data_IF_072270939039
#
_entry.id   IF_072270939039
#
_cell.length_a   1.000
_cell.length_b   1.000
_cell.length_c   1.000
_cell.angle_alpha   90.00
_cell.angle_beta   90.00
_cell.angle_gamma   90.00
#
_symmetry.space_group_name_H-M   'P 1'
#
loop_
_entity.id
_entity.type
_entity.pdbx_description
1 polymer ?
#
# COMPACT_ATOMS: atom_id res chain seq x y z
N UNK A 1 33.61 22.03 -13.27
CA UNK A 1 31.98 21.69 -13.55
C UNK A 1 31.22 20.38 -13.08
N UNK A 2 30.82 20.20 -12.03
CA UNK A 2 30.46 19.29 -11.62
C UNK A 2 28.78 18.42 -12.04
N UNK A 3 28.62 17.74 -12.69
CA UNK A 3 28.01 17.01 -13.03
C UNK A 3 27.09 16.50 -12.24
N UNK A 4 26.27 16.98 -11.46
CA UNK A 4 25.23 16.27 -10.11
C UNK A 4 24.36 15.39 -11.37
N UNK A 5 24.87 13.78 -11.55
CA UNK A 5 23.71 12.91 -12.18
C UNK A 5 22.72 13.30 -10.65
N UNK A 6 21.49 13.91 -11.61
CA UNK A 6 20.37 13.42 -10.11
C UNK A 6 19.80 12.02 -10.72
N UNK A 7 19.47 11.51 -9.90
CA UNK A 7 18.85 9.92 -9.76
C UNK A 7 17.48 9.95 -10.38
N UNK A 8 17.78 8.96 -11.89
CA UNK A 8 17.22 9.12 -12.66
C UNK A 8 15.78 8.31 -12.10
N UNK A 9 14.53 8.91 -11.24
CA UNK A 9 13.52 8.51 -10.66
C UNK A 9 12.60 7.60 -11.43
N UNK A 10 12.16 6.26 -10.88
CA UNK A 10 11.29 5.46 -11.53
C UNK A 10 10.31 5.82 -12.17
N UNK A 11 9.31 6.53 -12.36
CA UNK A 11 7.92 7.25 -13.10
C UNK A 11 8.38 7.49 -14.79
N UNK A 12 10.08 7.67 -14.50
CA UNK A 12 10.45 8.41 -16.36
C UNK A 12 10.62 7.00 -17.00
N UNK A 13 9.44 6.27 -17.56
CA UNK A 13 9.63 5.28 -18.07
C UNK A 13 8.68 5.57 -19.43
N UNK A 14 9.77 5.94 -20.45
CA UNK A 14 8.10 6.88 -21.70
C UNK A 14 8.42 7.98 -21.59
N UNK A 15 8.29 9.30 -22.60
CA UNK A 15 8.22 10.47 -22.95
C UNK A 15 6.55 11.08 -22.23
N UNK A 16 5.48 10.22 -21.83
CA UNK A 16 4.26 10.69 -20.86
C UNK A 16 4.86 11.08 -19.81
N UNK A 17 4.71 12.17 -19.31
CA UNK A 17 4.83 12.74 -18.05
C UNK A 17 3.69 11.96 -16.89
N UNK A 18 3.49 11.64 -15.77
CA UNK A 18 2.30 10.82 -15.35
C UNK A 18 1.91 11.71 -15.48
N UNK A 19 0.18 11.58 -15.78
CA UNK A 19 -0.61 13.33 -15.57
C UNK A 19 -0.79 13.99 -14.32
N UNK A 20 -0.11 13.00 -13.35
CA UNK A 20 -0.15 14.03 -12.46
C UNK A 20 0.76 14.84 -11.27
N UNK A 21 2.35 14.20 -12.21
CA UNK A 21 3.28 15.00 -12.15
C UNK A 21 4.02 14.28 -10.98
N UNK A 22 5.20 14.31 -10.23
CA UNK A 22 5.54 13.74 -8.87
C UNK A 22 5.01 14.24 -7.57
N UNK A 23 4.66 13.87 -6.94
CA UNK A 23 4.39 14.54 -5.86
C UNK A 23 4.75 14.04 -4.33
N UNK A 24 6.06 14.51 -4.09
CA UNK A 24 6.92 14.01 -2.67
C UNK A 24 6.26 13.99 -1.38
N UNK A 25 4.96 14.91 -1.44
CA UNK A 25 3.83 14.58 -0.22
C UNK A 25 3.49 13.33 0.02
N UNK A 26 2.95 12.85 -0.83
CA UNK A 26 2.48 11.29 -0.84
C UNK A 26 3.72 10.84 -0.62
N UNK A 27 4.60 10.84 -0.69
CA UNK A 27 5.66 9.22 -0.17
C UNK A 27 5.79 9.60 0.95
N UNK A 28 5.65 11.18 1.68
CA UNK A 28 6.31 11.71 3.12
C UNK A 28 4.68 10.58 3.59
N UNK A 29 3.73 10.92 3.56
CA UNK A 29 2.53 10.60 3.87
C UNK A 29 2.40 8.69 3.96
N UNK A 30 3.34 8.30 2.79
CA UNK A 30 3.49 6.55 3.00
C UNK A 30 4.58 6.48 3.89
N UNK A 31 5.47 7.01 4.21
CA UNK A 31 6.78 7.02 5.36
C UNK A 31 6.23 6.79 6.30
N UNK A 32 4.82 8.02 7.15
CA UNK A 32 4.67 7.96 8.27
C UNK A 32 4.08 7.03 8.32
N UNK A 33 3.34 6.24 7.45
CA UNK A 33 2.23 5.07 7.84
C UNK A 33 2.93 3.69 7.87
N UNK A 34 4.33 3.51 7.18
CA UNK A 34 5.01 2.29 7.18
C UNK A 34 5.75 2.40 8.53
N UNK A 35 6.07 3.43 8.86
CA UNK A 35 7.06 3.77 10.27
C UNK A 35 5.72 3.59 11.28
N UNK A 36 4.98 3.74 11.46
CA UNK A 36 3.09 3.24 12.24
C UNK A 36 3.61 1.35 12.23
N UNK A 37 3.07 1.25 11.33
CA UNK A 37 3.08 -0.47 11.17
C UNK A 37 4.59 -1.43 11.29
N UNK A 38 5.75 -0.44 11.49
CA UNK A 38 6.51 -1.15 11.83
C UNK A 38 7.13 -1.25 13.45
N UNK A 39 6.57 -0.22 13.63
CA UNK A 39 7.14 0.40 15.04
C UNK A 39 6.06 -0.50 15.63
N UNK A 40 4.49 -0.70 15.98
CA UNK A 40 3.68 -1.57 16.07
C UNK A 40 4.14 -2.96 16.12
N UNK A 41 4.14 -3.75 14.93
CA UNK A 41 4.45 -5.23 15.30
C UNK A 41 5.88 -5.18 15.75
N UNK A 42 6.54 -4.00 16.01
CA UNK A 42 8.03 -4.57 16.82
C UNK A 42 7.94 -4.30 18.16
N UNK A 43 6.61 -4.40 18.57
CA UNK A 43 6.29 -4.46 20.41
C UNK A 43 6.96 -3.08 20.76
N UNK A 44 6.85 -1.83 20.10
CA UNK A 44 6.89 -0.18 20.68
C UNK A 44 5.67 0.27 20.88
N UNK A 45 6.04 0.15 22.26
CA UNK A 45 4.72 0.66 23.73
C UNK A 45 4.52 2.20 22.94
N UNK A 46 5.08 2.92 22.23
CA UNK A 46 4.53 4.31 22.19
C UNK A 46 3.34 4.41 21.12
N UNK A 47 3.22 3.23 20.16
CA UNK A 47 2.86 3.29 18.91
C UNK A 47 1.76 2.26 19.07
N UNK A 48 0.73 2.16 19.96
CA UNK A 48 -0.08 1.23 19.91
C UNK A 48 -1.33 1.24 18.71
N UNK A 49 -1.51 2.47 18.07
CA UNK A 49 -2.35 2.20 16.81
C UNK A 49 -1.51 2.45 15.76
N UNK A 50 -0.47 1.78 15.71
CA UNK A 50 0.72 1.93 14.28
C UNK A 50 -0.21 1.00 13.01
N UNK A 51 -0.59 -0.17 13.61
CA UNK A 51 -1.55 -1.20 12.71
C UNK A 51 -2.74 0.03 11.98
N UNK A 52 -2.97 1.04 12.26
CA UNK A 52 -3.51 2.00 11.22
C UNK A 52 -3.06 2.66 10.58
N UNK A 53 -1.62 2.62 10.18
CA UNK A 53 -0.67 2.83 9.22
C UNK A 53 -1.15 2.29 7.28
N UNK A 54 -2.20 0.57 7.74
CA UNK A 54 -2.27 0.28 6.95
C UNK A 54 -3.52 0.68 6.10
N UNK A 55 -4.83 1.79 7.19
CA UNK A 55 -5.89 2.17 6.73
C UNK A 55 -5.29 3.51 5.90
N UNK A 56 -3.96 4.36 6.21
CA UNK A 56 -3.65 5.62 5.58
C UNK A 56 -3.03 5.19 3.72
N UNK A 57 -2.24 3.66 4.08
CA UNK A 57 -2.20 3.12 2.55
C UNK A 57 -3.53 3.02 1.46
N UNK A 58 -4.34 2.46 2.52
CA UNK A 58 -5.70 1.98 1.79
C UNK A 58 -5.95 3.36 0.92
N UNK A 59 -6.35 3.98 1.93
CA UNK A 59 -7.08 6.06 1.33
C UNK A 59 -5.99 6.56 -0.13
N UNK A 60 -4.82 6.23 0.24
CA UNK A 60 -3.49 6.77 -0.68
C UNK A 60 -3.75 6.05 -1.64
N UNK A 61 -3.46 4.93 -1.93
CA UNK A 61 -4.14 3.63 -3.14
C UNK A 61 -5.47 4.02 -3.91
N UNK A 62 -6.41 3.94 -3.13
CA UNK A 62 -8.44 4.54 -3.58
C UNK A 62 -7.90 6.02 -4.53
N UNK A 63 -7.03 6.94 -3.71
CA UNK A 63 -6.96 8.58 -4.71
C UNK A 63 -5.80 7.90 -5.54
N UNK A 64 -4.86 7.37 -5.03
CA UNK A 64 -3.91 7.25 -6.75
C UNK A 64 -4.69 6.57 -7.58
N UNK A 65 -5.13 5.46 -7.62
CA UNK A 65 -5.59 4.68 -8.92
C UNK A 65 -6.83 5.18 -9.27
N UNK A 66 -8.10 5.82 -8.59
CA UNK A 66 -8.54 6.59 -8.82
C UNK A 66 -8.49 7.16 -9.75
N UNK A 67 -7.17 8.25 -9.21
CA UNK A 67 -6.80 9.60 -10.18
C UNK A 67 -6.31 9.02 -11.52
N UNK A 68 -5.64 8.44 -11.24
CA UNK A 68 -4.90 7.63 -12.70
C UNK A 68 -5.83 7.31 -13.54
N UNK A 69 -7.21 6.73 -13.38
CA UNK A 69 -8.38 5.99 -14.18
C UNK A 69 -9.11 7.70 -14.58
N UNK A 70 -9.06 8.22 -14.05
CA UNK A 70 -10.43 9.45 -13.88
C UNK A 70 -9.62 11.03 -15.10
N UNK A 71 -8.00 10.92 -15.07
CA UNK A 71 -7.22 11.59 -15.82
C UNK A 71 -6.73 11.26 -17.02
N UNK A 72 -7.12 10.00 -17.16
CA UNK A 72 -6.49 9.22 -18.48
C UNK A 72 -8.18 9.13 -19.28
N UNK A 73 -8.89 8.81 -18.80
CA UNK A 73 -10.18 9.01 -19.20
C UNK A 73 -10.40 10.31 -19.36
N UNK A 74 -10.20 11.73 -18.98
CA UNK A 74 -10.29 12.84 -19.19
C UNK A 74 -9.74 13.29 -20.83
N UNK A 75 -8.54 12.67 -20.49
CA UNK A 75 -7.42 13.08 -21.89
C UNK A 75 -7.60 12.23 -22.65
N UNK A 76 -8.27 11.24 -23.05
CA UNK A 76 -8.53 9.91 -24.28
C UNK A 76 -9.58 9.67 -24.13
N UNK A 77 -10.73 9.89 -23.46
CA UNK A 77 -12.19 9.07 -23.52
C UNK A 77 -11.95 7.46 -23.51
N UNK A 78 -11.26 6.86 -23.35
CA UNK A 78 -10.57 5.54 -22.68
C UNK A 78 -9.81 5.28 -21.99
N UNK A 79 -9.13 4.32 -21.51
CA UNK A 79 -8.74 3.43 -20.36
C UNK A 79 -7.90 2.70 -21.27
N UNK A 80 -6.37 2.05 -21.29
CA UNK A 80 -5.99 1.58 -21.69
C UNK A 80 -5.54 0.54 -19.93
N UNK A 81 -6.41 -0.40 -20.08
CA UNK A 81 -6.03 -1.10 -18.63
C UNK A 81 -5.23 -2.47 -18.73
N UNK A 82 -4.67 -2.39 -19.94
CA UNK A 82 -3.40 -3.71 -20.50
C UNK A 82 -2.54 -2.88 -19.98
N UNK A 83 -1.88 -1.52 -20.14
CA UNK A 83 -0.49 -0.89 -19.85
C UNK A 83 -0.73 -0.56 -18.40
N UNK A 84 -2.08 -0.53 -17.56
CA UNK A 84 -2.05 -0.16 -15.87
C UNK A 84 -2.01 -1.16 -15.60
N UNK A 85 -2.97 -2.40 -15.55
CA UNK A 85 -2.45 -3.39 -14.94
C UNK A 85 -0.76 -4.22 -15.23
N UNK A 86 -0.38 -3.83 -16.05
CA UNK A 86 0.98 -4.45 -16.61
C UNK A 86 2.04 -3.39 -15.65
N UNK A 87 1.42 -2.47 -15.88
CA UNK A 87 2.00 -1.21 -14.92
C UNK A 87 2.47 -1.18 -13.40
N UNK A 88 0.91 -1.88 -12.95
CA UNK A 88 0.72 -2.12 -11.20
C UNK A 88 1.51 -3.68 -11.10
N UNK A 89 1.88 -4.64 -12.26
CA UNK A 89 2.24 -5.58 -12.19
C UNK A 89 3.76 -5.82 -11.91
N UNK A 90 4.45 -4.98 -12.83
CA UNK A 90 5.76 -4.62 -12.42
C UNK A 90 6.67 -3.87 -11.60
N UNK A 91 5.21 -3.24 -10.78
CA UNK A 91 5.71 -2.34 -10.08
C UNK A 91 5.50 -3.73 -8.42
N UNK A 92 4.87 -4.33 -8.44
CA UNK A 92 4.34 -5.22 -7.00
C UNK A 92 4.90 -6.66 -6.66
N UNK A 93 4.36 -7.51 -8.26
CA UNK A 93 4.80 -8.70 -8.05
C UNK A 93 5.99 -9.25 -8.30
N UNK A 94 7.33 -8.59 -8.73
CA UNK A 94 8.59 -8.94 -8.68
C UNK A 94 8.98 -8.97 -6.92
N UNK A 95 8.62 -8.23 -6.48
CA UNK A 95 9.06 -8.30 -4.85
C UNK A 95 8.06 -9.11 -3.97
N UNK A 96 6.83 -9.06 -4.17
CA UNK A 96 6.24 -10.49 -3.42
C UNK A 96 6.93 -11.55 -3.70
N UNK A 97 6.64 -12.38 -5.12
CA UNK A 97 7.04 -13.13 -5.49
C UNK A 97 8.90 -13.65 -4.88
N UNK A 98 9.80 -12.65 -5.07
CA UNK A 98 10.91 -12.82 -4.34
C UNK A 98 10.92 -12.87 -2.99
N UNK A 99 9.88 -11.85 -2.19
CA UNK A 99 9.97 -12.66 -0.90
C UNK A 99 9.45 -14.20 -0.72
N UNK A 100 8.03 -14.25 -1.34
CA UNK A 100 7.60 -15.64 -1.03
C UNK A 100 8.42 -16.83 -1.49
N UNK A 101 9.43 -16.73 -2.25
CA UNK A 101 10.44 -17.50 -2.82
C UNK A 101 11.60 -17.72 -1.49
N UNK A 102 12.02 -16.55 -0.97
CA UNK A 102 13.28 -16.70 0.19
C UNK A 102 12.46 -17.43 1.72
N UNK A 103 11.12 -16.53 1.88
CA UNK A 103 10.89 -16.96 2.92
C UNK A 103 9.95 -18.32 2.63
N UNK A 104 9.66 -18.69 1.71
CA UNK A 104 9.20 -20.21 1.28
C UNK A 104 10.58 -21.48 1.10
N UNK A 105 11.48 -20.99 1.02
CA UNK A 105 12.58 -21.38 1.60
C UNK A 105 13.62 -22.24 2.25
N UNK A 106 13.53 -20.89 3.20
CA UNK A 106 13.86 -20.95 4.92
C UNK A 106 12.88 -21.87 5.63
N UNK A 107 11.67 -21.76 5.30
CA UNK A 107 10.71 -22.05 6.24
C UNK A 107 10.43 -23.85 5.84
N UNK A 108 10.80 -24.22 4.21
CA UNK A 108 10.69 -25.49 4.05
C UNK A 108 12.45 -26.10 4.73
N UNK A 109 13.23 -25.56 5.05
CA UNK A 109 14.72 -25.92 6.06
C UNK A 109 14.56 -25.45 6.76
N UNK A 110 14.34 -24.38 7.55
CA UNK A 110 14.70 -24.19 9.21
C UNK A 110 12.71 -24.56 10.19
N UNK A 111 11.71 -24.24 9.13
CA UNK A 111 10.50 -24.14 9.95
C UNK A 111 9.64 -24.83 9.40
N UNK A 112 9.72 -26.23 9.43
CA UNK A 112 9.45 -27.37 9.02
C UNK A 112 7.95 -27.75 9.11
N UNK A 113 7.38 -27.13 10.48
CA UNK A 113 6.44 -27.39 11.54
C UNK A 113 5.49 -26.35 10.55
N UNK A 114 5.62 -24.98 10.43
CA UNK A 114 5.15 -23.92 9.29
C UNK A 114 4.65 -24.51 7.84
N UNK A 115 5.93 -24.90 7.49
CA UNK A 115 5.70 -25.39 5.89
C UNK A 115 4.20 -25.58 5.28
N UNK A 116 3.09 -26.66 5.90
CA UNK A 116 2.15 -26.94 5.45
C UNK A 116 1.43 -25.62 5.35
N UNK A 117 1.19 -24.60 6.48
CA UNK A 117 0.33 -23.79 6.62
C UNK A 117 1.31 -22.25 5.48
N UNK A 118 2.25 -22.65 5.66
CA UNK A 118 3.21 -21.34 4.26
C UNK A 118 2.08 -21.73 3.49
N UNK A 119 2.55 -22.50 2.89
CA UNK A 119 2.10 -22.97 1.50
C UNK A 119 0.72 -22.95 1.16
N UNK A 120 -0.19 -22.95 1.85
CA UNK A 120 -2.19 -22.38 2.46
C UNK A 120 -1.42 -21.06 1.82
N UNK A 121 -1.12 -20.28 2.93
CA UNK A 121 -1.05 -18.98 2.86
C UNK A 121 -0.20 -18.13 1.40
N UNK A 122 0.79 -18.81 1.22
CA UNK A 122 1.32 -18.56 -0.01
C UNK A 122 0.81 -18.24 -1.61
N UNK A 123 -0.46 -19.57 -1.55
CA UNK A 123 -1.08 -19.88 -2.73
C UNK A 123 -2.30 -18.94 -2.46
N UNK A 124 -2.74 -18.34 -1.15
CA UNK A 124 -3.95 -17.37 -1.40
C UNK A 124 -3.65 -15.91 -1.77
N UNK A 125 -2.19 -15.53 -1.10
CA UNK A 125 -1.11 -14.30 -1.35
C UNK A 125 -1.40 -14.17 -2.87
N UNK A 126 -0.88 -15.75 -3.42
CA UNK A 126 -0.38 -15.38 -5.13
C UNK A 126 -1.70 -14.90 -5.78
N UNK A 127 -2.47 -15.15 -5.22
CA UNK A 127 -4.23 -14.96 -5.85
C UNK A 127 -4.81 -13.92 -5.34
N UNK A 128 -4.45 -13.43 -4.14
CA UNK A 128 -4.59 -11.96 -3.40
C UNK A 128 -6.02 -12.43 -2.85
N UNK A 129 -6.19 -13.47 -2.01
CA UNK A 129 -7.59 -13.83 -1.43
C UNK A 129 -7.11 -14.28 -0.09
N UNK A 130 -5.63 -13.75 0.63
CA UNK A 130 -5.01 -14.33 1.86
C UNK A 130 -6.28 -13.70 2.88
N UNK A 131 -6.78 -12.52 3.04
CA UNK A 131 -7.61 -12.18 3.68
C UNK A 131 -8.84 -12.78 3.94
N UNK A 132 -9.31 -13.60 2.68
CA UNK A 132 -10.94 -14.52 3.09
C UNK A 132 -10.24 -15.78 3.56
N UNK A 133 -8.46 -16.23 3.10
CA UNK A 133 -8.41 -17.76 3.76
C UNK A 133 -8.36 -17.07 5.03
N UNK A 134 -8.25 -16.70 5.42
CA UNK A 134 -8.01 -16.21 7.45
C UNK A 134 -8.85 -16.18 7.80
N UNK A 135 -9.68 -15.62 7.32
CA UNK A 135 -11.75 -15.40 7.50
C UNK A 135 -12.20 -16.71 7.81
N UNK A 136 -12.12 -17.41 6.91
CA UNK A 136 -12.24 -18.91 6.21
C UNK A 136 -11.64 -20.04 7.43
N UNK A 137 -10.22 -20.00 7.69
CA UNK A 137 -9.64 -20.53 8.54
C UNK A 137 -9.98 -20.45 9.56
N UNK A 138 -10.87 -19.15 10.59
CA UNK A 138 -11.23 -18.75 11.47
C UNK A 138 -9.84 -18.23 12.70
N UNK A 139 -8.75 -17.39 11.97
CA UNK A 139 -7.02 -17.06 11.91
C UNK A 139 -7.65 -15.40 12.60
N UNK A 140 -7.36 -15.13 14.36
CA UNK A 140 -7.07 -14.13 14.56
C UNK A 140 -6.31 -13.49 13.86
N UNK A 141 -6.41 -12.06 13.70
CA UNK A 141 -5.05 -11.12 13.03
C UNK A 141 -4.50 -10.69 14.64
N UNK A 142 -4.51 -10.16 15.79
CA UNK A 142 -4.20 -10.10 16.82
C UNK A 142 -4.01 -10.43 18.03
N UNK A 143 -4.13 -12.01 17.79
CA UNK A 143 -3.86 -13.11 18.74
C UNK A 143 -3.23 -14.31 18.10
N UNK A 144 -2.49 -14.59 18.74
CA UNK A 144 -1.43 -15.96 18.05
C UNK A 144 -1.64 -16.96 18.99
N UNK A 145 -1.42 -18.37 18.42
CA UNK A 145 -0.74 -19.08 19.31
C UNK A 145 0.59 -19.66 19.45
N UNK A 146 1.22 -20.18 19.64
CA UNK A 146 2.70 -20.60 19.17
C UNK A 146 3.19 -19.59 17.98
N UNK A 147 4.02 -19.20 16.94
CA UNK A 147 4.24 -19.20 15.95
C UNK A 147 3.65 -18.81 14.73
N UNK A 148 3.37 -17.27 14.87
CA UNK A 148 1.93 -16.48 13.70
C UNK A 148 2.58 -17.07 12.86
N UNK A 149 1.81 -16.95 11.67
CA UNK A 149 1.94 -17.48 10.06
C UNK A 149 3.09 -16.07 9.32
N UNK A 150 3.50 -16.57 8.88
CA UNK A 150 5.05 -15.69 8.44
C UNK A 150 4.27 -14.73 7.14
N UNK A 151 2.99 -15.06 6.62
CA UNK A 151 2.43 -14.38 5.49
C UNK A 151 1.38 -13.44 6.11
N UNK A 152 1.32 -13.51 7.13
CA UNK A 152 -0.34 -12.86 7.55
C UNK A 152 -0.72 -11.22 7.53
N UNK A 153 0.63 -10.26 7.14
CA UNK A 153 0.65 -9.26 6.97
C UNK A 153 0.00 -8.87 5.74
N UNK A 154 0.05 -10.19 4.49
CA UNK A 154 -0.47 -9.92 3.26
C UNK A 154 -1.98 -9.95 3.08
N UNK A 155 -2.73 -10.10 4.18
CA UNK A 155 -4.12 -9.82 4.02
C UNK A 155 -4.53 -8.34 3.12
N UNK A 156 -3.48 -7.26 3.86
CA UNK A 156 -3.90 -5.87 3.42
C UNK A 156 -3.36 -5.81 1.81
N UNK A 157 -2.66 -6.17 1.19
CA UNK A 157 -2.25 -6.27 0.64
C UNK A 157 -3.38 -7.02 -0.55
N UNK A 158 -4.12 -8.19 -0.14
CA UNK A 158 -4.92 -8.82 -0.78
C UNK A 158 -6.09 -7.65 -1.16
N UNK A 159 -6.53 -6.79 -0.08
CA UNK A 159 -7.53 -6.17 -0.41
C UNK A 159 -7.41 -5.00 -0.98
N UNK A 160 -6.14 -4.46 -0.92
CA UNK A 160 -5.75 -3.58 -2.16
C UNK A 160 -6.24 -3.56 -3.36
N UNK A 161 -5.21 -5.60 -3.81
CA UNK A 161 -4.94 -5.86 -5.32
C UNK A 161 -6.54 -6.27 -5.24
N UNK A 162 -7.57 -6.62 -4.27
CA UNK A 162 -8.65 -6.74 -5.01
C UNK A 162 -9.52 -5.48 -5.97
N UNK A 163 -9.19 -4.47 -5.43
CA UNK A 163 -9.60 -3.20 -5.68
C UNK A 163 -8.92 -2.63 -6.65
N UNK A 164 -7.47 -2.97 -6.88
CA UNK A 164 -7.08 -2.38 -8.12
C UNK A 164 -7.59 -3.25 -9.32
N UNK A 165 -7.71 -4.50 -9.19
CA UNK A 165 -8.43 -5.29 -10.12
C UNK A 165 -10.18 -4.34 -10.55
N UNK A 166 -10.87 -4.30 -9.58
CA UNK A 166 -11.87 -4.24 -9.85
C UNK A 166 -12.41 -2.91 -9.86
N UNK A 167 -12.08 -1.72 -9.04
CA UNK A 167 -12.55 -0.55 -9.10
C UNK A 167 -12.70 0.32 -10.13
N UNK A 168 -10.94 0.12 -11.04
CA UNK A 168 -10.48 0.89 -11.93
C UNK A 168 -11.76 0.20 -13.20
N UNK A 169 -12.31 -0.46 -13.38
CA UNK A 169 -13.09 -0.67 -14.39
C UNK A 169 -14.68 -0.22 -14.21
N UNK A 170 -14.66 -0.14 -12.74
CA UNK A 170 -15.97 0.58 -12.02
C UNK A 170 -16.33 1.81 -12.27
N UNK A 171 -15.45 2.32 -11.89
CA UNK A 171 -14.74 3.73 -11.84
C UNK A 171 -14.88 3.97 -13.63
N UNK A 172 -14.25 3.34 -14.21
CA UNK A 172 -14.61 3.67 -15.71
C UNK A 172 -15.81 3.56 -16.67
N UNK A 173 -16.71 2.33 -16.24
CA UNK A 173 -18.21 2.55 -16.46
C UNK A 173 -18.69 3.60 -16.20
N UNK A 174 -18.37 4.10 -14.76
CA UNK A 174 -19.22 4.85 -14.37
C UNK A 174 -19.21 6.10 -14.22
N UNK A 175 -17.31 6.77 -14.97
CA UNK A 175 -17.39 7.98 -15.65
C UNK A 175 -18.13 7.96 -16.97
N UNK A 176 -18.03 6.84 -17.57
CA UNK A 176 -18.81 7.00 -18.89
C UNK A 176 -20.05 7.44 -18.99
N UNK A 177 -20.67 6.86 -18.42
CA UNK A 177 -21.97 7.04 -17.98
C UNK A 177 -23.23 8.50 -17.17
N UNK A 178 -21.99 8.05 -16.21
CA UNK A 178 -22.68 9.60 -15.18
C UNK A 178 -21.43 10.46 -14.57
N UNK A 179 -20.56 10.29 -15.24
CA UNK A 179 -19.39 11.11 -14.97
C UNK A 179 -19.02 11.47 -14.03
N UNK A 180 -17.83 12.51 -13.55
CA UNK A 180 -17.27 12.30 -12.48
C UNK A 180 -18.12 12.24 -10.87
N UNK A 181 -19.43 12.85 -11.04
CA UNK A 181 -20.48 13.04 -9.79
C UNK A 181 -20.88 11.54 -10.13
N UNK A 182 -21.00 10.73 -10.73
CA UNK A 182 -21.65 9.18 -10.79
C UNK A 182 -20.62 8.58 -9.84
N UNK A 183 -18.98 8.66 -10.00
CA UNK A 183 -18.09 8.09 -9.69
C UNK A 183 -18.06 8.31 -7.83
N UNK A 184 -18.15 9.59 -7.46
CA UNK A 184 -18.00 10.42 -6.59
C UNK A 184 -19.55 9.54 -5.14
N UNK A 185 -20.32 9.54 -6.07
CA UNK A 185 -21.68 9.16 -5.40
C UNK A 185 -21.59 7.31 -5.07
N UNK A 186 -20.85 6.97 -6.15
CA UNK A 186 -20.89 5.46 -5.90
C UNK A 186 -20.02 5.27 -5.09
N UNK A 187 -18.90 5.69 -4.86
CA UNK A 187 -17.84 5.71 -3.62
C UNK A 187 -18.13 5.82 -2.12
N UNK A 188 -19.04 7.29 -2.10
CA UNK A 188 -19.42 7.52 -1.15
C UNK A 188 -20.28 6.65 -0.45
N UNK A 189 -21.53 6.14 -1.68
CA UNK A 189 -22.55 5.44 -0.88
C UNK A 189 -22.10 3.88 -0.61
N UNK A 190 -20.94 3.26 -1.40
CA UNK A 190 -20.06 2.17 -0.78
C UNK A 190 -19.46 2.33 0.14
N UNK A 191 -18.34 3.27 0.80
CA UNK A 191 -17.95 3.46 1.77
C UNK A 191 -18.45 3.32 3.06
N UNK A 192 -20.14 4.41 2.54
CA UNK A 192 -20.94 4.23 4.10
C UNK A 192 -21.10 2.55 4.44
N UNK A 193 -22.11 2.15 2.94
CA UNK A 193 -22.06 0.53 3.00
C UNK A 193 -21.49 -0.69 4.20
N UNK A 194 -20.23 -0.17 3.54
CA UNK A 194 -19.21 -1.27 4.15
C UNK A 194 -18.82 -0.38 5.65
N UNK A 195 -18.70 0.47 5.88
CA UNK A 195 -19.30 1.24 7.37
C UNK A 195 -20.14 0.63 8.25
N UNK A 196 -21.58 0.61 7.35
CA UNK A 196 -22.43 0.34 8.08
C UNK A 196 -22.80 -1.21 8.25
N UNK A 197 -21.92 -1.61 7.20
CA UNK A 197 -21.69 -2.99 7.47
C UNK A 197 -20.69 -3.44 8.29
N UNK A 198 -19.71 -3.00 8.65
CA UNK A 198 -18.71 -3.57 9.61
C UNK A 198 -19.47 -3.39 10.81
N UNK A 199 -19.99 -1.96 11.57
CA UNK A 199 -20.78 -1.88 12.41
C UNK A 199 -22.04 -2.94 12.45
N UNK A 200 -22.28 -2.99 11.78
CA UNK A 200 -23.52 -4.46 12.14
C UNK A 200 -22.82 -5.21 12.21
N UNK A 201 -22.52 -5.59 11.58
CA UNK A 201 -21.13 -7.40 11.92
C UNK A 201 -20.59 -7.04 13.44
N UNK A 202 -20.14 -5.71 13.67
CA UNK A 202 -19.48 -5.60 15.20
C UNK A 202 -20.35 -5.87 16.49
N UNK A 203 -21.58 -5.02 16.40
CA UNK A 203 -22.79 -5.35 17.03
C UNK A 203 -23.21 -6.63 17.37
N UNK A 204 -23.62 -7.28 16.25
CA UNK A 204 -24.57 -8.54 16.25
C UNK A 204 -23.49 -9.69 16.87
N UNK A 205 -22.55 -9.94 17.10
CA UNK A 205 -21.12 -10.48 17.16
C UNK A 205 -20.37 -9.93 18.33
N UNK A 206 -20.75 -9.47 18.59
CA UNK A 206 -19.74 -8.61 20.29
C UNK A 206 -18.36 -8.37 19.94
N UNK A 207 -18.11 -7.92 18.45
CA UNK A 207 -16.94 -7.44 18.43
C UNK A 207 -16.82 -5.57 19.11
N UNK A 208 -15.51 -5.63 19.22
CA UNK A 208 -14.66 -6.33 19.36
C UNK A 208 -14.60 -6.50 21.13
N UNK A 209 -15.44 -5.96 22.07
CA UNK A 209 -15.43 -6.49 23.20
C UNK A 209 -15.63 -7.50 23.98
N UNK A 210 -16.08 -8.56 23.10
CA UNK A 210 -16.37 -9.69 23.40
C UNK A 210 -15.72 -11.15 23.11
N UNK A 211 -15.19 -10.80 22.01
CA UNK A 211 -15.35 -11.69 20.54
C UNK A 211 -13.92 -11.03 19.60
N UNK A 212 -13.26 -11.82 19.12
CA UNK A 212 -12.09 -11.54 18.35
C UNK A 212 -12.68 -10.41 16.42
N UNK A 213 -12.36 -9.50 16.81
CA UNK A 213 -12.63 -8.63 15.42
C UNK A 213 -12.19 -9.05 14.58
N UNK A 214 -11.43 -10.09 14.03
CA UNK A 214 -10.76 -10.27 12.43
C UNK A 214 -11.32 -10.46 11.53
N UNK A 215 -12.83 -11.19 11.46
CA UNK A 215 -14.09 -11.00 10.66
C UNK A 215 -13.96 -9.78 10.00
N UNK A 216 -14.31 -8.44 10.93
CA UNK A 216 -14.82 -7.59 10.31
C UNK A 216 -13.51 -6.70 9.87
N UNK A 217 -11.98 -6.98 10.68
CA UNK A 217 -10.97 -6.21 9.75
C UNK A 217 -10.46 -6.74 9.00
N UNK A 218 -10.31 -7.94 8.51
CA UNK A 218 -9.84 -8.81 7.62
C UNK A 218 -10.75 -8.71 6.08
N UNK A 219 -12.39 -8.49 6.38
CA UNK A 219 -13.29 -8.53 5.26
C UNK A 219 -13.25 -7.04 4.11
N UNK A 220 -12.86 -7.05 2.92
CA UNK A 220 -13.06 -6.13 2.00
C UNK A 220 -14.21 -5.50 2.00
N UNK A 221 -15.41 -6.49 2.33
CA UNK A 221 -16.72 -6.34 2.38
C UNK A 221 -16.81 -5.14 3.84
N UNK A 222 -16.04 -5.46 4.50
CA UNK A 222 -16.41 -4.32 6.20
C UNK A 222 -15.27 -3.57 6.28
N UNK A 223 -14.12 -3.43 5.14
CA UNK A 223 -12.70 -2.89 5.12
C UNK A 223 -12.52 -1.72 4.29
N UNK A 224 -13.29 -2.05 3.05
CA UNK A 224 -13.13 -1.26 1.76
C UNK A 224 -13.56 0.25 1.55
N UNK A 225 -13.96 0.88 2.81
CA UNK A 225 -14.34 2.12 3.12
C UNK A 225 -12.98 3.32 2.97
N UNK A 226 -11.84 2.94 3.52
CA UNK A 226 -11.05 3.63 3.51
C UNK A 226 -10.50 3.97 1.54
N UNK A 227 -10.08 2.68 0.97
CA UNK A 227 -9.91 2.80 -0.14
C UNK A 227 -10.96 3.52 -1.27
N UNK A 228 -12.14 3.68 -0.99
CA UNK A 228 -13.30 4.37 -1.39
C UNK A 228 -13.19 5.96 -1.03
N UNK A 229 -12.81 6.18 0.21
CA UNK A 229 -12.87 7.59 0.63
C UNK A 229 -11.40 8.09 -0.18
N UNK A 230 -10.36 7.46 -0.33
CA UNK A 230 -9.71 8.01 -1.34
C UNK A 230 -10.00 8.13 -3.08
N UNK A 231 -10.84 7.14 -3.02
CA UNK A 231 -11.26 7.74 -4.45
C UNK A 231 -12.35 8.38 -4.89
N UNK A 232 -13.20 9.10 -4.31
CA UNK A 232 -13.85 9.76 -3.74
C UNK A 232 -13.32 11.43 -3.67
N UNK A 233 -11.71 11.59 -3.18
CA UNK A 233 -10.96 12.50 -3.11
C UNK A 233 -10.68 12.63 -4.50
N UNK A 234 -10.41 11.63 -4.91
CA UNK A 234 -9.68 11.72 -6.47
C UNK A 234 -10.51 12.17 -7.71
N UNK A 235 -12.00 12.15 -7.28
CA UNK A 235 -13.39 12.60 -7.71
C UNK A 235 -13.13 14.37 -8.29
N UNK A 236 -12.28 15.02 -7.26
CA UNK A 236 -12.89 16.57 -6.98
C UNK A 236 -11.19 17.10 -6.60
N UNK A 237 -10.76 16.44 -6.05
CA UNK A 237 -8.96 17.25 -5.87
C UNK A 237 -7.57 16.60 -6.96
N UNK A 238 -7.51 17.11 -7.47
CA UNK A 238 -7.21 17.45 -8.67
C UNK A 238 -5.72 18.32 -8.97
N UNK A 239 -4.55 17.45 -7.90
CA UNK A 239 -3.07 18.32 -7.69
C UNK A 239 -2.61 18.76 -8.98
N UNK A 240 -2.43 18.08 -10.11
CA UNK A 240 -2.24 19.07 -11.41
C UNK A 240 -2.68 20.12 -12.27
N UNK A 241 -3.79 20.19 -11.59
CA UNK A 241 -5.03 21.57 -12.01
C UNK A 241 -5.30 22.34 -11.58
N UNK A 242 -4.55 22.21 -9.54
CA UNK A 242 -4.39 23.42 -8.73
C UNK A 242 -3.19 24.94 -9.29
N UNK A 243 -3.67 25.70 -8.77
CA UNK A 243 -2.06 26.42 -8.84
C UNK A 243 -1.72 26.57 -8.09
N UNK A 244 -0.21 27.16 -7.47
CA UNK A 244 0.37 27.94 -6.58
C UNK A 244 0.21 28.91 -5.58
N UNK A 245 -0.27 29.77 -6.27
CA UNK A 245 -0.73 31.39 -6.47
C UNK A 245 -1.87 31.01 -5.43
N UNK A 246 -2.66 31.17 -4.32
CA UNK A 246 -3.25 30.92 -2.98
C UNK A 246 -3.53 32.26 -2.50
N UNK A 247 -4.00 33.07 -2.11
CA UNK A 247 -4.12 33.91 -1.10
C UNK A 247 -3.73 33.59 -0.10
N UNK A 248 -3.81 34.86 1.10
CA UNK A 248 -2.15 34.40 2.65
C UNK A 248 -3.18 33.31 3.33
N UNK A 249 -4.67 33.34 3.07
CA UNK A 249 -5.43 32.90 4.24
C UNK A 249 -5.94 32.00 3.78
N UNK A 250 -5.91 31.39 2.55
CA UNK A 250 -6.10 29.91 2.31
C UNK A 250 -4.72 29.08 2.39
N UNK A 251 -3.90 29.74 2.07
CA UNK A 251 -2.38 29.20 2.69
C UNK A 251 -1.75 28.78 4.02
N UNK A 252 -2.59 29.91 5.24
CA UNK A 252 -2.34 29.69 6.58
C UNK A 252 -3.58 28.34 6.21
N UNK A 253 -5.08 28.43 6.85
CA UNK A 253 -6.01 27.40 6.40
C UNK A 253 -5.65 26.28 6.17
N UNK A 254 -5.45 25.95 4.80
CA UNK A 254 -4.32 24.80 4.54
C UNK A 254 -3.87 24.22 5.42
N UNK A 255 -2.34 25.02 5.45
CA UNK A 255 -1.40 24.75 5.98
C UNK A 255 -1.77 23.96 7.59
N UNK A 256 -2.62 24.49 8.55
CA UNK A 256 -3.56 24.15 9.42
C UNK A 256 -3.51 23.08 9.74
N UNK A 257 -4.82 22.83 8.48
CA UNK A 257 -5.86 21.70 8.54
C UNK A 257 -4.93 20.26 8.41
N UNK A 258 -3.68 20.58 7.42
CA UNK A 258 -2.82 19.38 7.18
C UNK A 258 -2.29 19.27 8.27
N UNK A 259 -1.61 20.02 8.71
CA UNK A 259 -0.78 19.65 9.96
C UNK A 259 -1.78 19.25 11.25
N UNK A 260 -2.80 19.57 11.53
CA UNK A 260 -3.86 19.14 12.34
C UNK A 260 -4.04 17.97 12.08
N UNK A 261 -4.20 17.14 10.70
CA UNK A 261 -4.40 16.11 9.86
C UNK A 261 -3.52 15.35 10.07
N UNK A 262 -2.37 15.28 9.98
CA UNK A 262 -1.17 14.95 10.60
C UNK A 262 -0.76 14.61 11.78
N UNK A 263 -1.17 15.49 12.64
CA UNK A 263 -1.38 14.96 13.94
C UNK A 263 -2.71 14.49 14.65
N UNK A 264 -3.09 14.55 14.21
CA UNK A 264 -4.58 13.38 14.08
C UNK A 264 -4.05 12.10 14.35
N UNK A 265 -3.58 11.94 13.36
CA UNK A 265 -2.70 10.87 12.71
C UNK A 265 -2.22 10.06 13.64
N UNK A 266 -1.13 11.04 13.64
CA UNK A 266 0.01 10.58 14.87
C UNK A 266 -0.68 10.30 16.15
N UNK A 267 -1.71 11.27 16.75
CA UNK A 267 -2.25 10.78 18.10
C UNK A 267 -3.02 9.55 18.02
N UNK A 268 -3.92 9.25 16.82
CA UNK A 268 -4.27 7.63 17.03
C UNK A 268 -3.39 6.68 16.95
N UNK A 269 -1.82 7.19 16.40
CA UNK A 269 -1.59 6.30 16.27
C UNK A 269 -0.71 5.79 17.71
N UNK A 270 -0.89 6.83 18.65
CA UNK A 270 0.00 6.29 19.91
C UNK A 270 -0.80 6.20 20.96
N UNK A 271 -2.14 6.01 20.49
CA UNK A 271 -3.72 5.91 21.41
C UNK A 271 -4.95 4.59 21.52
N UNK A 272 -4.87 5.10 20.25
CA UNK A 272 -5.67 3.77 19.56
C UNK A 272 -5.52 2.12 19.72
N UNK A 273 -5.47 1.52 20.46
CA UNK A 273 -5.74 -0.16 20.16
C UNK A 273 -6.91 -0.36 19.73
N UNK A 274 -6.21 -2.24 19.13
CA UNK A 274 -6.81 -2.62 17.72
C UNK A 274 -8.09 -3.35 18.84
N UNK A 275 -8.19 -3.37 19.61
CA UNK A 275 -9.79 -3.67 20.20
C UNK A 275 -10.75 -2.58 20.41
N UNK A 276 -10.21 -1.46 20.42
CA UNK A 276 -10.97 -0.11 20.81
C UNK A 276 -12.25 0.01 20.21
N UNK A 277 -13.64 -0.24 20.45
CA UNK A 277 -14.99 0.10 20.04
C UNK A 277 -15.37 0.63 19.39
N UNK A 278 -14.44 1.78 18.95
CA UNK A 278 -15.12 3.19 18.27
C UNK A 278 -14.35 3.13 16.83
N UNK A 279 -13.34 1.98 16.79
CA UNK A 279 -12.70 2.16 15.17
C UNK A 279 -13.61 1.27 14.52
N UNK A 280 -14.29 -0.05 15.36
CA UNK A 280 -14.89 -0.40 14.84
C UNK A 280 -16.44 -0.25 14.00
N UNK A 281 -16.83 1.12 15.22
CA UNK A 281 -18.40 1.65 14.79
C UNK A 281 -18.20 3.19 14.11
N UNK A 282 -17.04 3.01 13.12
CA UNK A 282 -16.91 4.08 12.73
C UNK A 282 -15.52 4.89 12.27
N UNK A 283 -14.93 4.54 13.65
CA UNK A 283 -13.57 5.13 13.96
C UNK A 283 -12.63 4.87 12.51
N UNK A 284 -12.37 3.84 11.48
CA UNK A 284 -11.99 3.64 10.23
C UNK A 284 -12.42 4.44 9.34
N UNK A 285 -13.65 4.82 8.94
CA UNK A 285 -13.88 5.63 8.31
C UNK A 285 -13.72 7.38 8.48
N UNK A 286 -13.20 7.78 9.95
CA UNK A 286 -13.00 9.34 10.50
C UNK A 286 -11.72 9.10 9.99
N UNK A 287 -10.90 8.11 10.25
CA UNK A 287 -9.63 7.83 10.11
C UNK A 287 -9.26 8.32 8.44
N UNK A 288 -10.25 7.51 7.74
CA UNK A 288 -10.22 7.68 5.65
C UNK A 288 -10.12 9.14 5.86
N UNK A 289 -10.88 9.69 6.30
CA UNK A 289 -11.19 11.31 6.17
C UNK A 289 -10.32 12.32 6.28
N UNK A 290 -9.60 12.29 7.61
CA UNK A 290 -8.64 12.78 8.16
C UNK A 290 -7.30 12.32 6.98
N UNK A 291 -7.28 11.14 6.98
CA UNK A 291 -6.16 10.56 5.80
C UNK A 291 -6.27 11.25 4.25
N UNK A 292 -7.60 11.61 3.84
CA UNK A 292 -8.13 12.61 2.72
C UNK A 292 -7.86 13.87 2.99
N UNK A 293 -7.70 14.40 4.16
CA UNK A 293 -7.55 15.87 4.52
C UNK A 293 -6.02 15.80 4.19
N UNK A 294 -4.83 15.20 4.79
CA UNK A 294 -3.87 15.30 4.76
C UNK A 294 -3.44 15.04 3.67
N UNK A 295 -3.69 14.10 2.28
CA UNK A 295 -3.59 13.78 1.15
C UNK A 295 -3.71 15.38 0.47
N UNK A 296 -4.71 16.10 0.73
CA UNK A 296 -5.42 17.06 -0.06
C UNK A 296 -4.36 17.90 0.07
N UNK A 297 -3.96 18.07 1.24
CA UNK A 297 -3.25 19.38 2.06
C UNK A 297 -1.95 18.91 1.63
N UNK A 298 -0.97 18.22 1.51
CA UNK A 298 0.20 17.33 0.96
C UNK A 298 0.36 17.21 -0.48
N UNK A 299 -0.33 17.62 -1.42
CA UNK A 299 -0.68 17.42 -2.78
C UNK A 299 -0.99 18.51 -3.46
N UNK A 300 -1.07 19.60 -2.58
CA UNK A 300 -1.61 21.27 -2.89
C UNK A 300 -0.33 21.79 -3.09
N UNK A 301 -0.02 22.76 -4.76
CA UNK A 301 1.27 23.16 -4.92
C UNK A 301 1.88 23.97 -4.02
N UNK A 302 0.25 25.36 -3.61
CA UNK A 302 0.51 26.43 -3.06
C UNK A 302 0.77 25.77 -1.15
N UNK A 303 1.04 24.87 -1.03
CA UNK A 303 0.97 24.98 0.61
C UNK A 303 2.34 24.25 0.31
N UNK A 304 3.20 24.39 1.73
CA UNK A 304 4.00 23.72 2.52
C UNK A 304 4.35 22.48 2.65
N UNK A 305 3.00 22.11 3.18
CA UNK A 305 3.26 20.91 3.81
C UNK A 305 3.71 19.16 2.66
N UNK A 306 3.52 19.71 1.83
CA UNK A 306 4.27 18.45 0.87
C UNK A 306 5.81 18.91 0.71
N UNK A 307 6.13 19.59 1.14
CA UNK A 307 7.80 19.93 0.91
C UNK A 307 8.31 19.48 2.02
N UNK A 308 7.68 19.67 2.94
CA UNK A 308 8.26 19.57 4.72
C UNK A 308 7.92 17.95 4.76
N UNK A 309 7.02 16.95 4.61
CA UNK A 309 6.93 15.91 4.58
C UNK A 309 7.79 14.84 3.11
N UNK A 310 8.07 15.32 2.54
CA UNK A 310 8.20 15.46 1.05
C UNK A 310 10.20 15.34 0.93
N UNK A 311 10.64 15.85 1.78
CA UNK A 311 12.03 15.90 2.47
C UNK A 311 12.62 14.27 2.61
N UNK A 312 14.02 14.81 1.64
CA UNK A 312 14.34 13.53 1.55
C UNK A 312 14.20 11.93 2.94
N UNK A 313 14.63 12.34 3.72
CA UNK A 313 14.57 10.68 4.66
C UNK A 313 13.22 10.52 4.29
N UNK A 314 11.95 11.04 4.90
CA UNK A 314 10.59 10.47 4.57
C UNK A 314 10.49 10.22 2.98
N UNK A 315 10.89 10.94 1.91
CA UNK A 315 10.96 10.57 0.83
C UNK A 315 11.39 9.37 0.59
N UNK A 316 12.78 8.87 1.09
CA UNK A 316 13.17 7.59 0.87
C UNK A 316 13.10 6.67 1.11
N UNK A 317 12.34 6.65 2.45
CA UNK A 317 11.22 5.55 3.36
C UNK A 317 9.53 5.25 2.34
N UNK A 318 9.58 6.16 2.18
CA UNK A 318 8.33 6.48 1.38
C UNK A 318 8.27 5.43 0.11
N UNK A 319 9.18 5.64 -0.39
CA UNK A 319 9.69 4.92 -1.79
C UNK A 319 9.66 3.64 -1.68
N UNK A 320 9.70 3.00 -0.52
CA UNK A 320 10.39 1.74 -0.12
C UNK A 320 9.56 1.02 0.69
N UNK A 321 8.51 1.66 1.02
CA UNK A 321 7.16 1.65 1.62
C UNK A 321 7.11 0.04 1.18
N UNK A 322 6.96 -0.09 0.39
CA UNK A 322 6.01 -1.37 -0.10
C UNK A 322 6.45 -2.15 -0.17
N UNK A 323 8.61 -2.33 -0.31
CA UNK A 323 9.32 -3.56 0.39
C UNK A 323 9.31 -3.15 1.90
N UNK A 324 9.45 -2.49 2.41
CA UNK A 324 9.96 -2.65 3.93
C UNK A 324 8.50 -3.11 4.60
N UNK A 325 7.17 -3.01 3.89
CA UNK A 325 6.01 -3.76 4.50
C UNK A 325 6.05 -4.94 4.57
N UNK A 326 6.79 -5.52 3.15
CA UNK A 326 6.43 -7.00 2.47
C UNK A 326 7.58 -7.54 3.41
N UNK A 327 8.70 -7.14 4.07
CA UNK A 327 9.97 -7.75 4.53
C UNK A 327 9.95 -7.45 6.08
N UNK A 328 9.30 -6.84 6.72
CA UNK A 328 9.21 -6.59 7.96
C UNK A 328 8.60 -7.69 8.73
N UNK A 329 7.49 -8.81 8.42
CA UNK A 329 7.00 -9.17 9.02
C UNK A 329 7.65 -10.36 9.30
N UNK A 330 7.79 -11.34 7.91
CA UNK A 330 8.74 -12.62 8.13
C UNK A 330 9.63 -12.35 9.13
N UNK A 331 10.84 -11.21 9.15
CA UNK A 331 12.05 -11.27 9.89
C UNK A 331 11.04 -10.87 11.18
N UNK A 332 10.23 -10.27 11.39
CA UNK A 332 9.98 -10.16 12.65
C UNK A 332 9.36 -11.20 13.40
N UNK A 333 9.05 -12.80 12.70
CA UNK A 333 8.77 -13.90 13.06
C UNK A 333 9.58 -14.92 13.23
N UNK A 334 10.95 -14.47 12.27
CA UNK A 334 12.18 -15.57 12.99
C UNK A 334 12.93 -14.93 13.81
N UNK A 335 12.36 -14.07 14.32
CA UNK A 335 13.38 -13.44 15.64
C UNK A 335 12.77 -12.84 16.88
N UNK A 336 11.83 -13.61 17.44
CA UNK A 336 11.03 -13.84 18.58
C UNK A 336 11.83 -13.66 19.23
N UNK A 337 11.46 -12.63 20.49
CA UNK A 337 12.30 -12.26 21.64
C UNK A 337 12.25 -13.62 23.02
N UNK A 338 13.41 -14.29 23.06
CA UNK A 338 13.79 -15.45 24.48
C UNK A 338 12.88 -16.27 23.86
N UNK A 339 12.99 -16.95 22.13
CA UNK A 339 12.52 -17.69 21.80
C UNK A 339 13.26 -17.93 20.22
N UNK A 340 13.95 -17.16 19.79
CA UNK A 340 14.44 -17.47 18.07
C UNK A 340 15.91 -16.77 18.74
N UNK A 341 15.80 -15.31 19.26
CA UNK A 341 17.12 -14.99 19.33
C UNK A 341 17.08 -14.55 21.38
N UNK A 342 18.05 -14.42 21.76
CA UNK A 342 18.47 -14.34 23.03
C UNK A 342 18.70 -13.10 23.22
N UNK A 343 17.59 -12.06 22.31
CA UNK A 343 17.55 -10.18 22.89
C UNK A 343 16.00 -9.99 22.63
N UNK A 344 15.78 -8.16 23.33
CA UNK A 344 14.66 -8.27 23.52
C UNK A 344 14.62 -6.33 23.59
N UNK A 345 13.57 -5.95 23.62
CA UNK A 345 13.44 -4.71 23.42
C UNK A 345 13.79 -4.10 22.97
N UNK A 346 14.62 -2.38 22.63
CA UNK A 346 15.24 -1.79 22.25
C UNK A 346 16.40 -2.29 20.72
N UNK A 347 16.96 -3.04 21.43
CA UNK A 347 18.31 -4.10 20.93
C UNK A 347 17.81 -4.52 19.96
N UNK A 348 16.74 -5.58 19.99
CA UNK A 348 16.12 -6.11 18.95
C UNK A 348 15.11 -5.29 18.18
N UNK A 349 14.52 -4.61 18.65
CA UNK A 349 13.54 -3.40 17.41
C UNK A 349 14.67 -3.44 16.54
N UNK A 350 16.08 -2.63 16.84
CA UNK A 350 16.56 -1.72 15.88
C UNK A 350 17.69 -2.71 15.32
N UNK A 351 17.87 -4.03 15.40
CA UNK A 351 18.09 -5.18 15.00
C UNK A 351 17.14 -5.46 13.42
N UNK A 352 16.06 -5.99 14.21
CA UNK A 352 14.96 -5.87 13.25
C UNK A 352 14.58 -5.10 12.10
N UNK A 353 14.35 -3.17 12.44
CA UNK A 353 14.39 -2.36 11.44
C UNK A 353 15.75 -2.53 10.85
N UNK A 354 16.70 -2.62 11.50
CA UNK A 354 17.98 -2.97 10.29
C UNK A 354 18.33 -4.02 9.18
N UNK A 355 17.70 -4.47 9.63
CA UNK A 355 17.15 -6.30 8.66
C UNK A 355 15.89 -6.07 7.85
N UNK A 356 15.15 -5.47 7.93
CA UNK A 356 14.25 -5.02 7.22
C UNK A 356 14.28 -4.14 6.15
N UNK A 357 15.25 -3.06 6.41
CA UNK A 357 15.83 -2.07 5.83
C UNK A 357 17.08 -2.56 4.61
N UNK A 358 17.46 -2.92 5.17
CA UNK A 358 18.60 -3.66 4.41
C UNK A 358 18.18 -4.70 3.29
N UNK A 359 17.48 -5.58 3.78
CA UNK A 359 16.41 -6.63 2.72
C UNK A 359 15.67 -5.57 1.95
N UNK A 360 15.17 -4.88 2.45
CA UNK A 360 13.89 -4.15 1.40
C UNK A 360 14.96 -3.33 0.57
N UNK A 361 16.08 -2.37 0.82
CA UNK A 361 16.66 -1.62 -0.02
C UNK A 361 17.45 -2.60 -1.02
N UNK A 362 18.04 -4.03 -0.94
CA UNK A 362 18.75 -4.86 -1.29
C UNK A 362 17.33 -5.22 -2.96
N UNK A 363 16.30 -5.99 -2.09
CA UNK A 363 15.41 -5.83 -2.76
C UNK A 363 14.84 -5.01 -4.18
N UNK A 364 14.79 -3.49 -3.34
CA UNK A 364 14.13 -2.73 -4.49
C UNK A 364 15.56 -2.24 -5.65
N UNK A 365 16.42 -2.00 -5.15
CA UNK A 365 17.50 -2.08 -6.08
C UNK A 365 18.06 -3.07 -6.93
N UNK A 366 18.08 -4.46 -6.68
CA UNK A 366 18.68 -5.47 -7.68
C UNK A 366 17.54 -6.06 -7.93
N UNK A 367 16.24 -6.08 -7.96
CA UNK A 367 15.45 -6.36 -8.59
C UNK A 367 14.12 -5.72 -8.82
N UNK A 368 13.78 -4.54 -7.96
CA UNK A 368 12.40 -3.75 -8.67
C UNK A 368 12.90 -3.09 -9.36
N UNK A 369 13.80 -2.30 -9.03
CA UNK A 369 14.20 -1.03 -10.19
C UNK A 369 14.43 -1.80 -11.54
N UNK A 370 15.22 -2.36 -12.01
CA UNK A 370 15.68 -2.58 -12.61
C UNK A 370 14.63 -3.23 -13.58
N UNK A 371 13.45 -4.64 -13.62
CA UNK A 371 12.20 -4.64 -13.54
C UNK A 371 11.25 -3.31 -14.30
N UNK A 372 10.91 -2.21 -13.49
CA UNK A 372 10.61 -1.44 -13.34
C UNK A 372 11.03 -0.55 -14.70
N UNK A 373 12.13 -0.18 -14.83
CA UNK A 373 12.56 -0.09 -16.04
C UNK A 373 13.09 -0.46 -17.42
N UNK A 374 12.43 -1.64 -16.72
CA UNK A 374 12.34 -2.57 -18.38
C UNK A 374 13.33 -3.69 -18.46
N UNK A 375 13.87 -4.01 -17.52
CA UNK A 375 14.99 -5.06 -18.05
C UNK A 375 14.47 -6.57 -18.76
N UNK A 376 12.97 -6.44 -18.14
CA UNK A 376 12.09 -7.52 -19.01
C UNK A 376 11.80 -7.47 -19.94
N UNK A 377 11.31 -6.56 -20.59
CA UNK A 377 11.10 -5.85 -21.98
C UNK A 377 12.11 -6.14 -22.81
N UNK A 378 13.59 -5.41 -22.89
CA UNK A 378 14.81 -5.78 -23.11
C UNK A 378 15.39 -7.21 -23.58
N UNK A 379 15.17 -7.78 -22.32
CA UNK A 379 15.49 -9.47 -22.59
C UNK A 379 14.81 -10.26 -23.36
N UNK A 380 13.36 -10.01 -23.50
CA UNK A 380 12.44 -10.53 -24.11
C UNK A 380 12.68 -9.89 -25.44
N UNK A 381 13.56 -8.91 -25.94
CA UNK A 381 13.51 -7.82 -27.28
C UNK A 381 15.13 -8.63 -27.60
N UNK A 382 15.73 -8.60 -27.25
CA UNK A 382 17.17 -9.36 -27.02
C UNK A 382 17.10 -10.93 -27.43
N UNK A 383 16.46 -11.77 -26.66
CA UNK A 383 16.09 -12.72 -27.16
C UNK A 383 15.05 -13.30 -28.56
N UNK A 384 14.07 -12.52 -28.92
CA UNK A 384 13.51 -12.69 -30.33
C UNK A 384 14.90 -12.28 -31.40
N UNK A 385 14.97 -11.03 -31.25
CA UNK A 385 16.07 -11.09 -32.10
C UNK A 385 16.84 -12.09 -32.35
N UNK A 386 18.09 -12.89 -30.85
CA UNK A 386 18.82 -13.62 -31.33
C UNK A 386 18.09 -15.04 -31.91
N UNK A 387 16.81 -15.27 -31.68
CA UNK A 387 16.06 -16.15 -32.35
C UNK A 387 15.57 -16.21 -33.86
N UNK A 388 15.16 -14.70 -33.88
CA UNK A 388 15.35 -14.71 -35.17
C UNK A 388 15.88 -14.79 -36.52
N UNK A 389 17.76 -14.22 -35.89
CA UNK A 389 18.56 -14.25 -36.39
C UNK A 389 18.99 -15.84 -36.63
N UNK A 390 18.64 -16.89 -35.71
CA UNK A 390 19.49 -17.75 -35.99
C UNK A 390 18.14 -18.75 -36.65
N UNK A 391 17.30 -18.04 -37.11
CA UNK A 391 15.99 -18.68 -37.91
C UNK A 391 16.58 -18.35 -39.57
N UNK A 392 17.35 -17.16 -39.90
CA UNK A 392 17.14 -16.53 -41.10
C UNK A 392 19.12 -17.30 -41.59
N UNK A 393 20.30 -17.61 -40.36
CA UNK A 393 20.88 -18.48 -40.87
C UNK A 393 20.32 -19.94 -41.15
N UNK A 394 19.78 -20.34 -40.77
CA UNK A 394 19.04 -21.83 -41.09
C UNK A 394 18.56 -22.04 -42.76
N UNK A 395 17.64 -20.75 -42.50
CA UNK A 395 17.04 -20.79 -44.24
C UNK A 395 18.38 -20.12 -45.11
N UNK A 396 19.50 -19.99 -45.15
CA UNK A 396 20.65 -19.42 -45.96
C UNK A 396 21.54 -20.15 -46.37
N UNK A 397 21.32 -21.69 -45.49
CA UNK A 397 21.83 -22.78 -45.65
C UNK A 397 21.30 -24.16 -46.24
N UNK A 398 20.24 -24.10 -46.66
CA UNK A 398 19.60 -25.01 -47.20
C UNK A 398 18.57 -24.41 -48.82
#
# INVERSE_FOLDING_TARGET
MSTTVTPAMPWRVGRSASPMGYLPGLDGIRALAVIGVLLYHGDFNGLRGGFLGVDVFFVLSGFLITSIILEEYNNSGRVDFGKFYLGRARRLLPALLLMLLIVGVATAIFYRDAAHQFASDALASIFYVNNWWYIFADQSYFAFTGRPPFLKHLWSLSVEEQFYLIWPAIAYLCVRKFGRRGVALLAAMVAVLSTAWMLYLTVINGYPDFTDPSRAYFGTDTHIAGLLVGALLATFWRPARLTAGISKNYRILGTTLGVLAALAIIAVFLRAGEFSPWLYRGGFLAIAVVTAILIACATHPGLPLGRWIGSQPWRYIGQRSYGLYLWHWPIFMVTRPMLDIEMDGLALLILRLALTFVIAEASFRLIELPIRRGAIDRWIKSWRASSGENRRRQTRVG
#
